data_IF_703380789571
#
_entry.id   IF_703380789571
#
_cell.length_a   1.000
_cell.length_b   1.000
_cell.length_c   1.000
_cell.angle_alpha   90.00
_cell.angle_beta   90.00
_cell.angle_gamma   90.00
#
_symmetry.space_group_name_H-M   'P 1'
#
loop_
_entity.id
_entity.type
_entity.pdbx_description
1 polymer ?
#
# COMPACT_ATOMS: atom_id res chain seq x y z
N UNK A 1 -22.87 21.69 -8.18
CA UNK A 1 -22.71 22.35 -6.73
C UNK A 1 -22.48 20.93 -6.19
N UNK A 2 -21.63 21.09 -5.36
CA UNK A 2 -21.16 19.89 -4.64
C UNK A 2 -21.19 20.71 -3.22
N UNK A 3 -21.71 20.47 -2.52
CA UNK A 3 -21.11 20.16 -1.07
C UNK A 3 -20.17 19.82 -0.36
N UNK A 4 -19.09 20.81 1.12
CA UNK A 4 -18.26 20.14 1.19
C UNK A 4 -18.53 18.73 1.99
N UNK A 5 -17.43 17.77 1.67
CA UNK A 5 -17.75 16.37 2.03
C UNK A 5 -17.20 16.08 3.00
N UNK A 6 -18.12 15.95 4.19
CA UNK A 6 -18.68 15.93 5.63
C UNK A 6 -17.79 15.03 5.74
N UNK A 7 -16.99 15.01 6.77
CA UNK A 7 -15.73 14.21 7.37
C UNK A 7 -16.30 12.50 7.73
N UNK A 8 -17.84 12.71 8.06
CA UNK A 8 -18.66 11.46 8.23
C UNK A 8 -19.01 10.62 6.88
N UNK A 9 -18.59 11.25 5.64
CA UNK A 9 -18.94 10.23 4.48
C UNK A 9 -17.82 9.67 4.10
N UNK A 10 -16.57 9.80 4.48
CA UNK A 10 -15.41 9.26 4.09
C UNK A 10 -15.47 8.02 4.56
N UNK A 11 -15.51 6.50 3.96
CA UNK A 11 -15.53 5.23 4.70
C UNK A 11 -14.09 4.84 5.53
N UNK A 12 -13.93 4.32 6.71
CA UNK A 12 -12.75 4.45 7.63
C UNK A 12 -11.95 3.32 6.91
N UNK A 13 -10.33 3.45 7.35
CA UNK A 13 -9.67 2.60 6.28
C UNK A 13 -8.92 1.17 6.67
N UNK A 14 -10.21 0.78 7.93
CA UNK A 14 -10.28 -0.44 8.70
C UNK A 14 -10.15 -1.74 7.59
N UNK A 15 -11.01 -1.67 6.45
CA UNK A 15 -11.15 -2.98 5.65
C UNK A 15 -9.65 -2.87 5.30
N UNK A 16 -8.84 -1.85 4.41
CA UNK A 16 -7.93 -1.86 3.87
C UNK A 16 -6.98 -1.75 4.63
N UNK A 17 -6.64 -1.62 5.43
CA UNK A 17 -5.79 -2.31 7.05
C UNK A 17 -5.73 -3.58 7.07
N UNK A 18 -7.16 -4.16 7.04
CA UNK A 18 -7.22 -5.66 7.38
C UNK A 18 -6.85 -6.47 6.06
N UNK A 19 -6.91 -5.93 4.96
CA UNK A 19 -6.74 -6.69 3.63
C UNK A 19 -4.75 -6.52 3.61
N UNK A 20 -4.35 -5.44 4.17
CA UNK A 20 -2.75 -5.29 3.83
C UNK A 20 -2.52 -6.10 4.98
N UNK A 21 -2.49 -6.46 6.58
CA UNK A 21 -2.46 -7.36 7.41
C UNK A 21 -3.05 -8.96 6.71
N UNK A 22 -4.20 -8.97 5.88
CA UNK A 22 -4.00 -10.66 5.54
C UNK A 22 -2.67 -11.01 4.33
N UNK A 23 -2.37 -9.94 3.53
CA UNK A 23 -1.36 -9.79 2.78
C UNK A 23 -0.07 -10.25 3.21
N UNK A 24 0.30 -9.13 4.56
CA UNK A 24 1.42 -9.88 5.31
C UNK A 24 1.59 -11.47 5.88
N UNK A 25 0.34 -12.35 6.31
CA UNK A 25 0.43 -12.95 6.67
C UNK A 25 0.54 -14.25 5.31
N UNK A 26 -0.21 -13.90 3.94
CA UNK A 26 0.30 -14.45 2.96
C UNK A 26 1.57 -14.46 2.29
N UNK A 27 2.11 -13.36 2.20
CA UNK A 27 3.65 -12.73 1.84
C UNK A 27 4.65 -14.27 3.04
N UNK A 28 4.23 -13.99 4.02
CA UNK A 28 5.15 -14.53 5.42
C UNK A 28 5.34 -16.19 4.96
N UNK A 29 3.66 -16.74 5.08
CA UNK A 29 3.76 -17.83 5.10
C UNK A 29 4.09 -18.62 4.07
N UNK A 30 3.77 -17.60 2.95
CA UNK A 30 4.99 -18.24 1.45
C UNK A 30 6.20 -18.22 1.46
N UNK A 31 7.21 -17.17 1.99
CA UNK A 31 8.48 -17.13 1.98
C UNK A 31 9.09 -18.26 3.20
N UNK A 32 8.43 -18.61 3.91
CA UNK A 32 8.70 -19.70 5.11
C UNK A 32 8.57 -20.94 3.96
N UNK A 33 7.17 -21.35 3.99
CA UNK A 33 6.98 -22.76 3.19
C UNK A 33 8.29 -22.73 1.94
N UNK A 34 7.98 -21.86 1.13
CA UNK A 34 9.67 -21.58 0.27
C UNK A 34 11.09 -22.11 0.15
N UNK A 35 10.97 -22.04 1.80
CA UNK A 35 12.30 -22.99 2.13
C UNK A 35 12.46 -24.12 2.64
N UNK A 36 11.19 -24.68 2.62
CA UNK A 36 10.78 -26.10 2.56
C UNK A 36 10.07 -27.02 1.69
N UNK A 37 10.38 -26.44 0.19
CA UNK A 37 9.47 -27.04 -1.17
C UNK A 37 9.87 -28.54 -1.07
N UNK A 38 10.38 -29.46 -0.14
CA UNK A 38 10.17 -31.22 -0.36
C UNK A 38 9.28 -31.50 0.71
N UNK A 39 8.75 -30.67 1.80
CA UNK A 39 7.99 -30.88 2.60
C UNK A 39 6.71 -30.52 2.34
N UNK A 40 6.68 -29.75 1.81
CA UNK A 40 5.04 -28.80 0.75
C UNK A 40 4.69 -30.18 -0.10
N UNK A 41 5.37 -30.40 -1.26
CA UNK A 41 5.70 -31.65 -1.90
C UNK A 41 5.06 -32.30 -1.25
N UNK A 42 5.31 -33.22 -0.42
CA UNK A 42 4.98 -34.12 0.30
C UNK A 42 3.49 -34.01 0.78
N UNK A 43 3.35 -32.67 1.52
CA UNK A 43 2.26 -32.37 1.98
C UNK A 43 0.85 -31.73 0.77
N UNK A 44 1.45 -31.42 -0.30
CA UNK A 44 0.38 -31.24 -1.33
C UNK A 44 0.04 -31.96 -2.75
N UNK A 45 1.45 -33.31 -2.97
CA UNK A 45 1.27 -34.15 -3.84
C UNK A 45 2.10 -32.92 -5.15
N UNK A 46 2.08 -31.96 -4.94
CA UNK A 46 2.98 -31.03 -6.27
C UNK A 46 4.31 -31.18 -6.22
N UNK A 47 4.95 -31.90 -7.63
CA UNK A 47 6.45 -31.38 -7.67
C UNK A 47 7.27 -30.56 -7.23
N UNK A 48 7.80 -30.27 -6.70
CA UNK A 48 8.46 -29.71 -5.73
C UNK A 48 8.99 -28.18 -6.15
N UNK A 49 8.89 -28.67 -7.65
CA UNK A 49 9.41 -27.19 -8.75
C UNK A 49 8.40 -26.57 -8.70
N UNK A 50 6.97 -27.05 -9.07
CA UNK A 50 5.62 -26.40 -9.02
C UNK A 50 5.28 -26.10 -7.84
N UNK A 51 5.34 -26.66 -6.84
CA UNK A 51 5.36 -26.34 -5.55
C UNK A 51 6.03 -24.89 -4.94
N UNK A 52 7.34 -24.91 -5.37
CA UNK A 52 8.01 -22.99 -5.29
C UNK A 52 7.37 -22.43 -5.87
N UNK A 53 6.95 -22.20 -7.33
CA UNK A 53 6.29 -21.86 -8.25
C UNK A 53 5.04 -20.97 -7.57
N UNK A 54 4.19 -21.90 -7.09
CA UNK A 54 2.71 -21.63 -6.23
C UNK A 54 3.29 -20.71 -5.20
N UNK A 55 4.46 -20.75 -4.17
CA UNK A 55 4.63 -20.16 -3.40
C UNK A 55 5.27 -18.84 -3.51
N UNK A 56 5.77 -18.94 -4.76
CA UNK A 56 6.43 -17.69 -5.04
C UNK A 56 5.55 -16.59 -5.76
N UNK A 57 4.50 -17.47 -6.41
CA UNK A 57 3.32 -16.37 -6.91
C UNK A 57 1.88 -15.71 -5.82
N UNK A 58 1.95 -16.90 -4.29
CA UNK A 58 1.09 -16.65 -3.30
C UNK A 58 2.08 -15.15 -2.60
N UNK A 59 3.22 -15.36 -2.94
CA UNK A 59 4.02 -14.39 -1.78
C UNK A 59 3.89 -13.06 -2.67
N UNK A 60 4.09 -13.62 -4.35
CA UNK A 60 3.82 -11.76 -4.81
C UNK A 60 2.71 -11.33 -4.74
N UNK A 61 1.01 -11.91 -4.58
CA UNK A 61 0.04 -11.81 -4.13
C UNK A 61 0.00 -11.07 -2.67
N UNK A 62 0.71 -11.52 -1.71
CA UNK A 62 0.60 -11.23 0.13
C UNK A 62 1.43 -9.59 -0.25
N UNK A 63 2.63 -9.26 -1.26
CA UNK A 63 2.93 -8.31 -1.29
C UNK A 63 2.23 -7.22 -1.91
N UNK A 64 1.16 -7.61 -3.12
CA UNK A 64 0.76 -6.95 -3.40
C UNK A 64 -0.58 -6.47 -2.62
N UNK A 65 -0.81 -7.49 -2.04
CA UNK A 65 -2.46 -7.21 -0.88
C UNK A 65 -1.80 -6.34 0.16
N UNK A 66 -0.59 -6.22 0.55
CA UNK A 66 0.00 -5.33 1.79
C UNK A 66 0.18 -3.87 0.79
N UNK A 67 0.52 -3.65 -0.25
CA UNK A 67 0.99 -2.26 -0.88
C UNK A 67 -0.27 -2.13 -1.47
N UNK A 68 -1.28 -2.67 -2.01
CA UNK A 68 -2.08 -1.80 -2.54
C UNK A 68 -3.28 -1.52 -1.19
N UNK A 69 -3.78 -2.45 -0.07
CA UNK A 69 -3.77 -2.14 1.04
C UNK A 69 -3.60 -1.05 1.92
N UNK A 70 -2.56 -0.66 2.18
CA UNK A 70 -1.83 0.60 2.78
C UNK A 70 -2.05 1.85 1.88
N UNK A 71 -1.79 1.63 0.51
CA UNK A 71 -1.88 3.05 -0.48
C UNK A 71 -3.61 3.34 0.02
N UNK A 72 -4.08 2.18 -0.63
CA UNK A 72 -5.59 2.34 0.07
C UNK A 72 -6.37 3.13 0.91
N UNK A 73 -5.34 2.50 2.29
CA UNK A 73 -6.00 3.15 3.98
C UNK A 73 -4.76 4.54 3.96
N UNK A 74 -4.10 4.58 3.31
CA UNK A 74 -3.28 6.03 3.52
C UNK A 74 -4.18 6.74 2.95
N UNK A 75 -4.87 6.88 1.52
CA UNK A 75 -5.50 7.39 0.66
C UNK A 75 -6.62 8.30 1.30
N UNK A 76 -7.32 7.38 2.01
CA UNK A 76 -8.96 7.55 3.21
C UNK A 76 -8.26 8.54 4.15
N UNK A 77 -7.33 7.83 4.70
CA UNK A 77 -6.99 9.20 5.74
C UNK A 77 -6.27 10.51 5.24
N UNK A 78 -5.90 10.55 4.05
CA UNK A 78 -5.84 11.48 3.21
C UNK A 78 -7.05 12.26 2.84
N UNK A 79 -7.74 11.81 2.46
CA UNK A 79 -9.51 12.30 2.20
C UNK A 79 -10.00 12.53 3.40
N UNK A 80 -10.23 11.90 4.88
CA UNK A 80 -10.45 12.38 5.25
C UNK A 80 -10.18 13.46 6.36
N UNK A 81 -8.38 13.78 6.31
CA UNK A 81 -7.70 14.81 6.63
C UNK A 81 -7.79 16.57 6.47
N UNK A 82 -8.34 15.87 4.67
CA UNK A 82 -7.98 17.32 4.24
C UNK A 82 -7.31 16.84 2.78
N UNK A 83 -7.93 17.48 1.30
CA UNK A 83 -6.81 16.80 0.25
C UNK A 83 -5.96 17.75 0.32
N UNK A 84 -4.55 16.83 -0.17
CA UNK A 84 -3.35 17.78 -0.49
C UNK A 84 -2.68 16.83 -1.82
N UNK A 85 -1.87 18.17 -2.14
CA UNK A 85 -1.21 17.78 -3.58
C UNK A 85 -0.25 16.93 -3.63
N UNK A 86 0.22 16.49 -2.43
CA UNK A 86 1.17 15.18 -2.11
C UNK A 86 0.61 13.97 -2.50
N UNK A 87 -1.16 14.10 -1.32
CA UNK A 87 -1.36 13.06 -1.00
C UNK A 87 -2.28 12.37 -2.43
N UNK A 88 -2.70 13.44 -3.81
CA UNK A 88 -3.02 12.65 -4.52
C UNK A 88 -1.92 12.48 -5.66
N UNK A 89 -0.58 12.79 -5.47
CA UNK A 89 0.75 12.45 -6.37
C UNK A 89 0.99 10.99 -5.82
N UNK A 90 1.09 10.84 -4.32
CA UNK A 90 1.56 9.41 -3.32
C UNK A 90 0.45 8.38 -4.45
N UNK A 91 -1.20 8.66 -4.29
CA UNK A 91 -2.15 8.00 -4.63
C UNK A 91 -1.92 7.30 -6.11
N UNK A 92 -1.37 8.18 -6.96
CA UNK A 92 -0.91 8.01 -8.59
C UNK A 92 0.30 7.14 -8.23
N UNK A 93 1.55 7.78 -7.57
CA UNK A 93 2.84 6.68 -7.69
C UNK A 93 2.09 5.70 -7.46
N UNK A 94 1.46 5.45 -5.82
CA UNK A 94 1.22 3.83 -5.24
C UNK A 94 0.12 3.05 -6.19
N UNK A 95 -0.95 3.62 -6.81
CA UNK A 95 -1.39 2.85 -7.52
C UNK A 95 -0.69 2.34 -8.73
N UNK A 96 0.26 3.26 -9.52
CA UNK A 96 0.85 2.82 -10.60
C UNK A 96 1.72 1.40 -10.20
N UNK A 97 2.67 1.35 -9.07
CA UNK A 97 3.45 0.74 -8.50
C UNK A 97 2.57 -0.87 -8.36
N UNK A 98 1.27 -0.78 -7.84
CA UNK A 98 0.66 -1.78 -7.43
C UNK A 98 0.10 -2.40 -8.80
N UNK A 99 0.10 -1.50 -9.99
CA UNK A 99 -0.63 -2.07 -10.83
C UNK A 99 0.75 -2.98 -11.74
N UNK A 100 1.94 -2.05 -11.56
CA UNK A 100 3.44 -3.00 -12.14
C UNK A 100 3.19 -3.69 -11.76
N UNK A 101 3.33 -4.51 -10.50
CA UNK A 101 3.19 -5.61 -9.77
C UNK A 101 2.07 -6.08 -10.21
N UNK A 102 0.66 -6.12 -10.56
CA UNK A 102 -0.49 -6.84 -10.42
C UNK A 102 -0.17 -7.66 -11.93
N UNK A 103 0.30 -6.79 -13.30
CA UNK A 103 0.44 -6.90 -14.33
C UNK A 103 1.84 -8.53 -14.36
N UNK A 104 2.43 -8.28 -13.98
CA UNK A 104 3.64 -9.11 -13.71
C UNK A 104 3.12 -10.82 -12.92
N UNK A 105 2.44 -10.34 -11.74
CA UNK A 105 1.92 -11.59 -11.15
C UNK A 105 0.60 -12.20 -12.01
N UNK A 106 0.00 -11.41 -12.83
CA UNK A 106 -1.05 -12.03 -13.66
C UNK A 106 -0.27 -12.48 -14.58
N UNK A 107 0.60 -12.51 -15.04
CA UNK A 107 1.70 -12.96 -16.39
C UNK A 107 2.30 -14.61 -15.75
N UNK A 108 2.97 -14.33 -14.07
CA UNK A 108 3.22 -15.32 -13.51
C UNK A 108 2.41 -16.68 -13.54
N UNK A 109 0.94 -15.78 -13.17
CA UNK A 109 0.04 -17.04 -12.61
C UNK A 109 -0.69 -17.88 -13.95
N UNK A 110 -0.48 -16.70 -15.26
CA UNK A 110 -0.60 -17.26 -16.41
C UNK A 110 -0.08 -18.90 -16.67
N UNK A 111 1.02 -18.06 -17.09
CA UNK A 111 2.45 -19.26 -16.99
C UNK A 111 2.20 -20.39 -15.94
N UNK A 112 1.79 -20.01 -15.12
CA UNK A 112 1.85 -21.23 -14.23
C UNK A 112 0.08 -22.12 -14.23
N UNK A 113 -0.75 -21.56 -14.90
CA UNK A 113 -1.24 -22.23 -16.02
C UNK A 113 -1.29 -22.63 -17.08
N UNK A 114 -0.25 -23.25 -17.48
CA UNK A 114 0.10 -23.63 -18.66
C UNK A 114 0.22 -22.53 -20.35
N UNK A 115 -0.57 -21.44 -19.86
CA UNK A 115 -0.86 -20.27 -20.94
C UNK A 115 0.66 -19.72 -21.52
N UNK A 116 1.43 -19.97 -22.80
CA UNK A 116 2.61 -20.04 -23.04
C UNK A 116 2.36 -19.12 -24.46
N UNK A 117 2.62 -17.82 -24.31
CA UNK A 117 2.35 -17.21 -25.06
C UNK A 117 3.74 -16.53 -25.17
N UNK A 118 4.54 -15.53 -26.36
CA UNK A 118 5.42 -14.82 -26.39
C UNK A 118 5.96 -13.94 -25.45
N UNK A 119 4.87 -13.23 -25.08
CA UNK A 119 4.59 -11.98 -24.79
C UNK A 119 4.05 -12.45 -23.39
N UNK A 120 3.95 -13.13 -23.12
CA UNK A 120 3.91 -13.56 -21.59
C UNK A 120 5.36 -13.99 -21.07
N UNK A 121 5.75 -15.21 -21.98
CA UNK A 121 7.33 -15.57 -21.76
C UNK A 121 8.56 -13.93 -21.18
N UNK A 122 8.37 -13.10 -22.39
CA UNK A 122 8.76 -11.78 -22.38
C UNK A 122 8.43 -11.15 -21.16
N UNK A 123 7.42 -10.95 -21.01
CA UNK A 123 6.90 -10.17 -19.81
C UNK A 123 7.44 -11.02 -18.51
N UNK A 124 7.31 -12.36 -18.33
CA UNK A 124 8.13 -13.27 -17.27
C UNK A 124 9.57 -13.03 -16.82
N UNK A 125 10.45 -12.77 -18.12
CA UNK A 125 11.80 -12.66 -18.01
C UNK A 125 11.98 -11.26 -17.43
N UNK A 126 11.25 -10.01 -17.80
CA UNK A 126 11.51 -8.81 -17.53
C UNK A 126 10.70 -8.31 -15.58
N UNK A 127 10.26 -9.78 -15.02
CA UNK A 127 9.78 -9.81 -13.70
C UNK A 127 10.23 -9.24 -13.02
N UNK A 128 11.76 -9.22 -12.76
CA UNK A 128 13.08 -8.79 -11.91
C UNK A 128 12.90 -7.32 -11.97
N UNK A 129 12.93 -6.91 -12.90
CA UNK A 129 12.71 -5.44 -13.31
C UNK A 129 11.58 -4.79 -13.29
N UNK A 130 10.03 -5.49 -13.37
CA UNK A 130 8.89 -5.03 -12.64
C UNK A 130 8.54 -4.82 -11.19
N UNK A 131 9.51 -5.80 -10.74
CA UNK A 131 9.38 -6.17 -9.87
C UNK A 131 9.79 -4.74 -8.44
N UNK A 132 11.25 -4.27 -8.81
CA UNK A 132 11.95 -3.45 -8.58
C UNK A 132 11.25 -2.12 -8.84
N UNK A 133 10.80 -2.13 -9.96
CA UNK A 133 10.16 -1.08 -10.29
C UNK A 133 8.72 -0.41 -9.57
N UNK A 134 7.81 -1.31 -10.03
CA UNK A 134 6.60 -1.44 -9.46
C UNK A 134 6.43 -1.42 -7.81
N UNK A 135 7.59 -1.99 -7.27
CA UNK A 135 8.14 -1.98 -5.54
C UNK A 135 8.17 -0.21 -5.25
N UNK A 136 9.15 0.18 -5.95
CA UNK A 136 10.01 1.74 -5.45
C UNK A 136 8.88 2.49 -6.04
N UNK A 137 8.04 2.23 -6.94
CA UNK A 137 6.81 3.23 -6.95
C UNK A 137 5.56 2.63 -5.76
N UNK A 138 5.31 1.76 -5.68
CA UNK A 138 4.24 1.71 -4.61
C UNK A 138 4.78 2.65 -3.35
N UNK A 139 6.56 2.56 -2.75
CA UNK A 139 6.87 3.14 -1.95
C UNK A 139 6.91 4.18 -1.93
N UNK A 140 7.29 4.97 -2.81
CA UNK A 140 7.35 6.17 -3.40
C UNK A 140 6.20 6.91 -2.76
N UNK A 141 4.84 6.15 -3.76
CA UNK A 141 3.64 6.79 -2.94
C UNK A 141 3.40 6.43 -2.07
N UNK A 142 3.60 6.20 -0.79
CA UNK A 142 3.12 5.68 0.25
C UNK A 142 4.04 6.63 1.30
N UNK A 143 5.02 6.91 0.93
CA UNK A 143 5.72 8.13 1.23
C UNK A 143 5.12 9.08 1.12
N UNK A 144 4.72 9.49 -0.29
CA UNK A 144 3.85 10.66 -0.43
C UNK A 144 2.60 10.88 0.41
N UNK A 145 1.76 10.01 0.27
CA UNK A 145 0.77 9.94 1.22
C UNK A 145 0.81 9.88 2.23
N UNK A 146 2.13 9.41 3.13
CA UNK A 146 2.78 9.66 4.39
C UNK A 146 2.99 11.39 4.93
N UNK A 147 3.62 12.24 3.54
CA UNK A 147 3.56 13.46 3.96
C UNK A 147 2.71 14.13 3.19
N UNK A 148 1.41 13.61 2.70
CA UNK A 148 0.27 14.44 2.72
C UNK A 148 -0.69 14.11 3.64
N UNK A 149 -0.56 13.36 4.56
CA UNK A 149 -0.81 13.00 5.86
C UNK A 149 -0.97 13.84 6.76
N UNK A 150 0.79 14.13 7.17
CA UNK A 150 1.18 15.01 8.20
C UNK A 150 1.06 16.55 7.86
N UNK A 151 1.02 16.55 6.27
CA UNK A 151 0.61 17.94 6.00
C UNK A 151 -0.87 18.98 6.09
N UNK A 152 -1.81 17.35 6.54
CA UNK A 152 -3.64 17.63 6.47
C UNK A 152 -3.96 17.79 7.53
N UNK A 153 -2.82 16.74 8.73
CA UNK A 153 -3.20 16.75 10.06
C UNK A 153 -2.45 18.25 10.86
N UNK A 154 -1.94 18.90 10.07
CA UNK A 154 -0.83 20.13 10.97
C UNK A 154 -0.20 19.90 11.51
N UNK A 155 0.57 18.70 11.49
CA UNK A 155 1.48 18.18 12.49
C UNK A 155 2.71 18.93 12.95
N UNK A 156 2.98 20.30 11.57
CA UNK A 156 3.78 20.78 11.43
C UNK A 156 3.84 22.43 11.41
N UNK A 157 2.04 22.66 12.11
CA UNK A 157 2.16 23.88 12.15
C UNK A 157 2.70 24.24 13.90
N UNK A 158 3.29 25.17 13.69
CA UNK A 158 4.14 26.31 14.50
C UNK A 158 2.92 26.19 15.62
N UNK A 159 3.04 26.02 16.92
CA UNK A 159 1.84 26.12 18.16
C UNK A 159 1.75 27.50 18.00
N UNK A 160 0.68 28.14 17.77
CA UNK A 160 0.14 29.30 17.76
C UNK A 160 1.00 29.43 19.45
N UNK A 161 1.54 31.10 19.20
CA UNK A 161 1.74 31.48 20.47
C UNK A 161 0.37 31.98 21.41
N UNK A 162 -0.26 31.56 22.28
CA UNK A 162 -1.26 31.97 22.89
C UNK A 162 -1.52 33.58 22.83
N UNK A 163 -2.57 34.19 22.67
CA UNK A 163 -2.52 35.72 22.73
C UNK A 163 -2.26 35.96 23.98
N UNK A 164 -1.52 37.40 24.50
CA UNK A 164 -1.24 37.68 25.72
C UNK A 164 -2.22 37.93 26.12
N UNK A 165 -2.30 37.28 27.57
CA UNK A 165 -3.35 37.21 28.86
C UNK A 165 -3.78 38.97 28.94
N UNK A 166 -4.59 39.64 28.83
CA UNK A 166 -4.88 41.19 29.01
C UNK A 166 -4.31 41.12 30.46
N UNK A 167 -3.82 42.16 30.45
CA UNK A 167 -3.64 42.56 31.66
C UNK A 167 -4.17 43.40 32.61
N UNK A 168 -4.52 42.68 33.94
CA UNK A 168 -5.52 43.63 34.44
C UNK A 168 -5.75 45.08 34.82
N UNK A 169 -6.60 45.83 34.02
CA UNK A 169 -6.89 47.37 34.34
C UNK A 169 -6.78 47.69 35.74
N UNK A 170 -5.75 48.43 36.54
CA UNK A 170 -5.77 49.22 38.08
C UNK A 170 -6.80 49.64 37.94
N UNK A 171 -8.07 49.08 38.76
CA UNK A 171 -9.12 49.67 38.90
C UNK A 171 -8.71 51.57 39.86
N UNK A 172 -8.58 52.31 39.89
CA UNK A 172 -8.10 53.71 40.25
C UNK A 172 -9.23 53.25 41.50
N UNK A 173 -9.12 52.95 43.09
CA UNK A 173 -9.42 53.82 43.90
C UNK A 173 -9.37 55.29 44.35
N UNK A 174 -11.23 55.41 44.11
CA UNK A 174 -11.52 56.69 44.74
C UNK A 174 -12.58 56.92 45.79
#
# INVERSE_FOLDING_TARGET
>A
MGGPLSYDDVPPPRVWLAFAFLGVWLYLISQILRGYPTAVSGATGLDPYVAFQVLAATSGLGSIMVLSGLVAALWRSNLAAGLSPSGVRGLVLGAAGVGVLVLFEIATILRLLGLEEDALTSLVRAQAVGDVLGTALAFAGLAFLAVGLTHAVGLFRPAREAPPTPKPTAEKQA
#
